data_IF_821365155508
#
_entry.id   IF_821365155508
#
_cell.length_a   1.000
_cell.length_b   1.000
_cell.length_c   1.000
_cell.angle_alpha   90.00
_cell.angle_beta   90.00
_cell.angle_gamma   90.00
#
_symmetry.space_group_name_H-M   'P 1'
#
loop_
_entity.id
_entity.type
_entity.pdbx_description
1 polymer ?
#
# COMPACT_ATOMS: atom_id res chain seq x y z
N UNK A 1 -48.78 -5.99 32.51
CA UNK A 1 -48.36 -5.21 31.26
C UNK A 1 -47.48 -3.97 31.47
N UNK A 2 -46.26 -4.01 31.02
CA UNK A 2 -45.08 -3.35 30.98
C UNK A 2 -44.79 -2.97 29.25
N UNK A 3 -45.24 -2.35 28.86
CA UNK A 3 -44.86 -1.95 27.21
C UNK A 3 -43.57 -1.37 26.95
N UNK A 4 -43.02 -1.96 26.28
CA UNK A 4 -41.41 -1.39 25.71
C UNK A 4 -41.33 -0.87 24.38
N UNK A 5 -41.21 0.50 24.34
CA UNK A 5 -41.00 1.01 23.28
C UNK A 5 -39.53 1.57 22.41
N UNK A 6 -39.80 1.26 20.98
CA UNK A 6 -38.71 1.05 20.28
C UNK A 6 -37.97 2.56 20.67
N UNK A 7 -36.20 1.77 20.54
CA UNK A 7 -35.35 2.93 20.95
C UNK A 7 -35.17 3.41 19.24
N UNK A 8 -35.59 4.85 18.98
CA UNK A 8 -35.28 5.40 17.45
C UNK A 8 -33.62 5.87 18.15
N UNK A 9 -32.73 5.93 17.22
CA UNK A 9 -31.13 6.41 16.81
C UNK A 9 -31.83 6.92 16.28
N UNK A 10 -30.58 8.23 16.55
CA UNK A 10 -30.56 9.06 15.56
C UNK A 10 -29.85 9.29 14.46
N UNK A 11 -30.42 9.58 13.43
CA UNK A 11 -29.44 9.57 11.98
C UNK A 11 -28.74 11.04 12.31
N UNK A 12 -27.44 10.39 11.91
CA UNK A 12 -26.13 11.01 12.17
C UNK A 12 -26.35 11.94 10.54
N UNK A 13 -25.70 13.46 10.43
CA UNK A 13 -25.46 14.05 9.36
C UNK A 13 -24.75 13.41 8.02
N UNK A 14 -25.32 13.34 7.22
CA UNK A 14 -24.28 12.98 6.24
C UNK A 14 -23.62 13.59 5.78
N UNK A 15 -22.04 13.52 5.48
CA UNK A 15 -20.72 14.36 5.27
C UNK A 15 -21.04 14.68 3.96
N UNK A 16 -21.64 16.14 3.72
CA UNK A 16 -21.44 16.46 1.89
C UNK A 16 -20.55 16.33 1.72
N UNK A 17 -19.84 15.77 0.32
CA UNK A 17 -18.34 15.98 -0.38
C UNK A 17 -18.24 17.29 -0.43
N UNK A 18 -17.16 18.26 0.21
CA UNK A 18 -16.80 18.93 -0.26
C UNK A 18 -16.15 18.91 -2.05
N UNK A 19 -16.74 19.52 -3.09
CA UNK A 19 -16.49 19.46 -4.42
C UNK A 19 -15.58 20.81 -4.75
N UNK A 20 -14.68 20.46 -4.95
CA UNK A 20 -13.47 21.50 -5.47
C UNK A 20 -13.65 21.76 -7.09
N UNK A 21 -13.60 22.85 -7.36
CA UNK A 21 -13.92 22.92 -9.35
C UNK A 21 -12.27 23.25 -9.39
N UNK A 22 -11.29 22.69 -10.19
CA UNK A 22 -10.46 22.89 -10.72
C UNK A 22 -10.69 23.38 -12.36
N UNK A 23 -9.59 24.50 -12.74
CA UNK A 23 -10.28 24.89 -14.35
C UNK A 23 -8.54 24.67 -14.35
N UNK A 24 -8.45 23.51 -15.99
CA UNK A 24 -7.05 23.33 -16.18
C UNK A 24 -7.19 23.97 -17.99
N UNK A 25 -6.04 24.00 -17.97
CA UNK A 25 -5.52 24.28 -19.58
C UNK A 25 -5.07 23.13 -20.21
N UNK A 26 -5.68 23.11 -21.00
CA UNK A 26 -5.31 21.94 -21.87
C UNK A 26 -3.85 22.60 -23.00
N UNK A 27 -2.86 21.41 -23.21
CA UNK A 27 -2.50 21.54 -24.67
C UNK A 27 -2.51 20.13 -25.45
N UNK A 28 -2.57 20.24 -26.66
CA UNK A 28 -3.31 19.03 -27.14
C UNK A 28 -1.84 18.64 -28.01
N UNK A 29 -2.15 16.97 -27.79
CA UNK A 29 -0.68 16.19 -28.33
C UNK A 29 -1.47 15.34 -29.51
N UNK A 30 -1.07 15.59 -30.71
CA UNK A 30 -1.37 15.03 -31.83
C UNK A 30 -0.80 13.45 -31.78
N UNK A 31 -2.25 12.57 -31.48
CA UNK A 31 -2.48 11.16 -31.45
C UNK A 31 -3.80 10.82 -31.01
N UNK A 32 -4.19 9.47 -31.41
CA UNK A 32 -5.36 9.30 -31.15
C UNK A 32 -5.39 9.07 -29.48
N UNK A 33 -6.63 9.46 -29.37
CA UNK A 33 -7.05 10.23 -27.88
C UNK A 33 -6.74 8.82 -27.20
N UNK A 34 -5.78 9.03 -25.80
CA UNK A 34 -6.01 8.55 -24.65
C UNK A 34 -5.26 9.64 -23.74
N UNK A 35 -6.04 10.80 -23.08
CA UNK A 35 -5.85 11.82 -22.33
C UNK A 35 -4.77 10.95 -21.00
N UNK A 36 -3.57 11.07 -20.75
CA UNK A 36 -2.99 11.07 -19.71
C UNK A 36 -2.56 12.63 -18.73
N UNK A 37 -3.46 12.79 -18.22
CA UNK A 37 -3.29 13.89 -16.99
C UNK A 37 -1.42 13.35 -16.47
N UNK A 38 -0.72 14.41 -17.31
CA UNK A 38 0.70 14.10 -16.16
C UNK A 38 0.51 15.40 -15.42
N UNK A 39 0.91 15.18 -14.07
CA UNK A 39 1.26 15.96 -12.73
C UNK A 39 1.78 15.53 -12.16
N UNK A 40 3.09 15.42 -11.55
CA UNK A 40 3.85 15.36 -10.15
C UNK A 40 4.40 16.92 -9.66
N UNK A 41 4.65 17.18 -8.37
CA UNK A 41 4.96 16.14 -7.61
C UNK A 41 4.45 15.98 -6.15
N UNK A 42 2.95 15.43 -6.14
CA UNK A 42 2.78 14.54 -4.91
C UNK A 42 1.27 13.57 -5.45
N UNK A 43 1.17 12.44 -5.82
CA UNK A 43 0.69 11.96 -6.86
C UNK A 43 -0.74 10.64 -5.51
N UNK A 44 -1.70 11.83 -6.27
CA UNK A 44 -2.64 11.77 -5.67
C UNK A 44 -3.62 11.04 -6.96
N UNK A 45 -3.99 10.22 -6.70
CA UNK A 45 -4.47 9.22 -8.06
C UNK A 45 -6.24 10.02 -8.18
N UNK A 46 -5.97 10.70 -9.37
CA UNK A 46 -7.15 11.53 -10.08
C UNK A 46 -7.21 9.75 -10.83
N UNK A 47 -8.66 9.09 -9.69
CA UNK A 47 -9.33 8.38 -10.88
C UNK A 47 -10.67 8.86 -10.99
N UNK A 48 -10.44 9.43 -12.10
CA UNK A 48 -11.48 10.17 -13.21
C UNK A 48 -12.25 8.82 -13.95
N UNK A 49 -13.19 8.54 -13.80
CA UNK A 49 -13.69 7.95 -14.63
C UNK A 49 -14.67 9.21 -16.30
N UNK A 50 -13.46 9.31 -16.83
CA UNK A 50 -14.04 9.73 -18.11
C UNK A 50 -14.34 9.11 -18.87
N UNK A 51 -15.65 8.75 -19.06
CA UNK A 51 -16.56 8.28 -19.96
C UNK A 51 -16.64 9.26 -21.54
N UNK A 52 -15.42 8.42 -22.02
CA UNK A 52 -15.67 9.00 -23.30
C UNK A 52 -16.84 8.99 -24.21
N UNK A 53 -17.50 10.66 -23.88
CA UNK A 53 -18.86 10.67 -24.67
C UNK A 53 -18.09 10.39 -26.34
N UNK A 54 -19.05 9.36 -26.97
CA UNK A 54 -19.01 9.28 -28.40
C UNK A 54 -19.14 10.19 -29.06
N UNK A 55 -18.86 10.42 -30.23
CA UNK A 55 -18.74 11.65 -31.50
C UNK A 55 -20.52 11.39 -31.40
N UNK A 56 -21.28 10.51 -31.84
CA UNK A 56 -22.52 10.50 -32.01
C UNK A 56 -23.50 11.21 -31.01
N UNK A 57 -22.89 10.70 -29.45
CA UNK A 57 -23.56 11.56 -28.76
C UNK A 57 -23.12 12.45 -28.17
N UNK A 58 -22.17 12.94 -28.51
CA UNK A 58 -21.73 14.71 -28.79
C UNK A 58 -22.71 15.42 -29.72
N UNK A 59 -22.89 14.77 -31.29
CA UNK A 59 -23.80 15.03 -32.19
C UNK A 59 -25.81 14.92 -32.01
N UNK A 60 -25.84 13.92 -30.69
CA UNK A 60 -26.88 14.17 -30.46
C UNK A 60 -27.37 14.76 -29.55
N UNK A 61 -26.80 15.89 -28.94
CA UNK A 61 -26.53 16.64 -28.14
C UNK A 61 -26.78 18.42 -28.43
N UNK A 62 -26.80 17.97 -29.97
CA UNK A 62 -26.44 19.43 -30.64
C UNK A 62 -24.76 20.10 -30.33
N UNK A 63 -23.67 19.43 -30.00
CA UNK A 63 -22.29 19.73 -29.67
C UNK A 63 -21.41 19.24 -30.80
N UNK A 64 -21.98 18.58 -31.65
CA UNK A 64 -21.43 17.63 -32.54
C UNK A 64 -20.18 18.81 -33.47
N UNK A 65 -20.88 19.99 -33.51
CA UNK A 65 -19.65 21.09 -34.17
C UNK A 65 -18.84 22.37 -33.11
N UNK A 66 -19.14 21.71 -31.93
CA UNK A 66 -18.07 22.06 -30.91
C UNK A 66 -16.81 21.89 -30.44
N UNK A 67 -16.14 23.16 -30.95
CA UNK A 67 -14.67 23.01 -30.83
C UNK A 67 -14.21 22.61 -29.44
N UNK A 68 -12.89 21.85 -29.13
CA UNK A 68 -12.50 21.04 -27.90
C UNK A 68 -12.42 22.23 -27.14
N UNK A 69 -12.26 23.45 -27.22
CA UNK A 69 -11.83 24.60 -26.48
C UNK A 69 -13.50 24.93 -25.92
N UNK A 70 -14.82 24.84 -26.34
CA UNK A 70 -15.68 24.98 -25.89
C UNK A 70 -16.44 24.07 -25.36
N UNK A 71 -16.07 23.05 -24.92
CA UNK A 71 -16.56 21.79 -24.08
C UNK A 71 -15.52 21.78 -22.60
N UNK A 72 -16.98 22.43 -21.90
CA UNK A 72 -16.81 22.73 -20.34
C UNK A 72 -16.44 21.24 -19.58
N UNK A 73 -15.58 20.23 -19.54
CA UNK A 73 -15.21 19.21 -18.90
C UNK A 73 -15.52 19.53 -17.47
N UNK A 74 -16.74 19.18 -16.73
CA UNK A 74 -16.80 18.92 -14.95
C UNK A 74 -15.76 17.94 -14.45
N UNK A 75 -15.08 17.75 -13.74
CA UNK A 75 -13.74 17.09 -13.21
C UNK A 75 -14.36 17.05 -11.65
N UNK A 76 -14.62 15.58 -11.43
CA UNK A 76 -14.82 15.37 -10.12
C UNK A 76 -13.53 14.81 -9.13
N UNK A 77 -13.02 16.04 -8.40
CA UNK A 77 -11.89 15.03 -7.43
C UNK A 77 -12.16 14.70 -5.92
N UNK A 78 -12.20 13.91 -5.88
CA UNK A 78 -12.35 13.06 -4.59
C UNK A 78 -11.19 13.03 -4.02
N UNK A 79 -11.35 13.40 -2.22
CA UNK A 79 -9.64 13.17 -1.71
C UNK A 79 -10.42 12.20 -0.61
N UNK A 80 -9.69 11.38 -0.11
CA UNK A 80 -9.54 9.94 0.46
C UNK A 80 -8.39 10.44 1.28
N UNK A 81 -8.80 11.02 2.68
CA UNK A 81 -7.68 11.28 3.18
C UNK A 81 -7.40 10.08 4.23
N UNK A 82 -8.39 9.40 4.70
CA UNK A 82 -7.85 7.85 5.22
C UNK A 82 -7.32 7.08 4.58
N UNK A 83 -7.30 7.29 3.26
CA UNK A 83 -6.19 6.41 2.02
C UNK A 83 -4.82 6.91 2.14
N UNK A 84 -5.18 8.49 2.05
CA UNK A 84 -3.49 9.18 2.41
C UNK A 84 -2.70 8.89 3.56
N UNK A 85 -3.22 9.38 4.76
CA UNK A 85 -2.84 8.26 6.04
C UNK A 85 -2.60 6.89 5.98
N UNK A 86 -3.19 6.05 5.61
CA UNK A 86 -3.11 4.50 5.32
C UNK A 86 -1.80 4.63 4.79
N UNK A 87 -1.60 4.45 3.56
CA UNK A 87 -0.33 5.31 2.61
C UNK A 87 1.24 5.74 2.98
N UNK A 88 0.61 6.86 4.05
CA UNK A 88 1.93 7.13 4.98
C UNK A 88 2.18 6.16 5.99
N UNK A 89 1.31 5.92 7.08
CA UNK A 89 1.45 4.75 7.92
C UNK A 89 2.36 3.52 6.93
N UNK A 90 2.08 2.81 6.28
CA UNK A 90 2.32 2.20 5.27
C UNK A 90 4.06 2.06 4.43
N UNK A 91 4.15 3.19 3.92
CA UNK A 91 5.93 4.41 4.19
C UNK A 91 6.91 4.54 4.99
N UNK A 92 5.94 5.04 6.50
CA UNK A 92 6.50 4.52 7.32
C UNK A 92 7.27 3.22 8.42
N UNK A 93 6.46 2.14 8.16
CA UNK A 93 6.74 0.74 8.58
C UNK A 93 7.56 0.27 7.69
N UNK A 94 7.47 0.34 6.16
CA UNK A 94 8.38 0.13 5.03
C UNK A 94 9.94 0.66 5.54
N UNK A 95 10.05 2.23 5.50
CA UNK A 95 11.35 2.91 6.11
C UNK A 95 11.91 2.30 7.24
N UNK A 96 11.31 1.88 8.33
CA UNK A 96 11.80 1.71 9.50
C UNK A 96 11.65 -0.21 9.72
N UNK A 97 11.60 -0.96 8.36
CA UNK A 97 11.53 -1.87 8.54
C UNK A 97 10.46 -3.03 9.32
N UNK A 98 9.49 -2.18 10.06
CA UNK A 98 8.48 -2.58 10.95
C UNK A 98 7.45 -3.06 9.89
N UNK A 99 7.65 -4.21 9.35
CA UNK A 99 6.28 -5.37 8.10
C UNK A 99 5.40 -6.19 8.94
N UNK A 100 5.89 -5.92 10.37
CA UNK A 100 4.62 -6.38 11.48
C UNK A 100 3.55 -5.64 10.95
N UNK A 101 3.82 -4.17 11.07
CA UNK A 101 3.17 -2.86 10.94
C UNK A 101 1.96 -3.44 9.93
N UNK A 102 2.57 -3.63 8.65
CA UNK A 102 2.30 -3.59 7.09
C UNK A 102 1.19 -4.74 7.15
N UNK A 103 2.10 -6.40 7.85
CA UNK A 103 0.77 -7.19 8.08
C UNK A 103 -0.55 -6.76 9.20
N UNK A 104 -0.43 -6.52 10.06
CA UNK A 104 -1.42 -5.77 10.85
C UNK A 104 -2.45 -5.11 10.45
N UNK A 105 -1.84 -4.22 9.56
CA UNK A 105 -2.73 -3.45 8.84
C UNK A 105 -3.57 -3.83 7.56
N UNK A 106 -3.22 -4.61 6.98
CA UNK A 106 -4.37 -5.26 5.90
C UNK A 106 -4.82 -6.14 6.33
N UNK A 107 -4.71 -7.24 7.46
CA UNK A 107 -5.57 -7.37 8.89
C UNK A 107 -7.19 -7.01 9.10
N UNK A 108 -6.53 -5.76 9.45
CA UNK A 108 -7.17 -5.02 10.42
C UNK A 108 -8.06 -4.21 9.02
N UNK A 109 -8.14 -4.12 8.16
CA UNK A 109 -9.31 -3.26 7.53
C UNK A 109 -9.89 -4.81 6.59
N UNK A 110 -11.09 -4.16 5.64
CA UNK A 110 -12.39 -5.32 5.22
C UNK A 110 -11.06 -6.01 4.36
N UNK A 111 -11.48 -7.26 4.09
CA UNK A 111 -10.73 -8.44 2.93
C UNK A 111 -11.07 -7.42 1.50
N UNK A 112 -11.99 -6.98 1.21
CA UNK A 112 -12.34 -6.66 0.27
C UNK A 112 -11.65 -5.32 -0.38
N UNK A 113 -11.07 -4.29 0.64
CA UNK A 113 -10.46 -2.98 0.65
C UNK A 113 -9.29 -3.46 0.35
N UNK A 114 -8.85 -4.58 1.19
CA UNK A 114 -7.51 -4.97 1.79
C UNK A 114 -6.94 -5.39 -0.10
N UNK A 115 -7.89 -6.38 -0.54
CA UNK A 115 -7.34 -6.67 -1.83
C UNK A 115 -7.20 -5.48 -2.83
N UNK A 116 -8.17 -4.68 -2.77
CA UNK A 116 -7.93 -3.28 -3.36
C UNK A 116 -6.93 -2.39 -3.59
N UNK A 117 -6.12 -2.80 -2.21
CA UNK A 117 -5.12 -1.82 -2.18
C UNK A 117 -3.96 -2.45 -2.80
N UNK A 118 -3.98 -4.17 -3.11
CA UNK A 118 -2.24 -4.76 -2.92
C UNK A 118 -2.34 -3.86 -4.44
N UNK A 119 -3.16 -3.99 -5.73
CA UNK A 119 -3.01 -3.36 -7.04
C UNK A 119 -1.79 -1.57 -7.08
N UNK A 120 -2.37 -0.54 -6.05
CA UNK A 120 -1.93 0.62 -5.56
C UNK A 120 -0.76 0.45 -4.91
N UNK A 121 -0.44 -0.83 -3.78
CA UNK A 121 0.73 -0.41 -3.44
C UNK A 121 1.97 -1.10 -4.13
N UNK A 122 1.87 -2.24 -5.49
CA UNK A 122 2.37 -2.74 -5.90
C UNK A 122 2.60 -1.89 -7.16
N UNK A 123 1.98 0.09 -7.00
CA UNK A 123 2.63 1.18 -8.00
C UNK A 123 3.35 2.24 -6.90
N UNK A 124 3.50 1.79 -5.48
CA UNK A 124 4.66 2.80 -4.62
C UNK A 124 6.48 2.69 -5.46
N UNK A 125 6.92 3.70 -5.81
CA UNK A 125 8.08 3.95 -5.95
C UNK A 125 9.08 2.91 -5.32
N UNK A 126 9.14 3.27 -3.74
CA UNK A 126 9.99 2.78 -3.09
C UNK A 126 9.36 1.76 -1.76
N UNK A 127 10.16 0.90 -1.40
CA UNK A 127 9.61 -0.45 -0.97
C UNK A 127 8.44 -1.17 -1.67
N UNK A 128 8.44 -1.36 -2.84
CA UNK A 128 7.27 -1.69 -3.96
C UNK A 128 6.66 -3.06 -3.56
N UNK A 129 7.83 -3.82 -3.54
CA UNK A 129 7.92 -5.36 -3.68
C UNK A 129 7.56 -5.75 -1.90
N UNK A 130 8.48 -5.12 -1.44
CA UNK A 130 7.96 -5.73 -0.13
C UNK A 130 6.89 -5.32 0.63
N UNK A 131 6.04 -4.11 0.33
CA UNK A 131 5.11 -3.72 0.37
C UNK A 131 3.79 -4.57 0.14
N UNK A 132 3.88 -5.14 -1.29
CA UNK A 132 3.05 -6.28 -1.79
C UNK A 132 2.90 -7.20 -1.32
N UNK A 133 4.33 -7.67 -1.22
CA UNK A 133 4.50 -8.97 -0.97
C UNK A 133 3.94 -9.46 0.82
N UNK A 134 4.64 -8.36 1.69
CA UNK A 134 4.13 -8.37 2.90
C UNK A 134 2.32 -8.26 3.30
N UNK A 135 1.81 -7.44 2.01
CA UNK A 135 0.57 -6.93 2.24
C UNK A 135 0.05 -7.88 1.58
N UNK A 136 0.34 -9.24 0.58
CA UNK A 136 0.07 -10.30 0.13
C UNK A 136 -0.44 -11.25 1.04
N UNK A 137 1.20 -11.23 1.89
CA UNK A 137 0.81 -12.46 2.66
C UNK A 137 0.16 -12.73 3.32
N UNK A 138 -0.51 -11.36 4.25
CA UNK A 138 -1.35 -11.13 5.31
C UNK A 138 -2.47 -11.35 5.13
N UNK A 139 -2.87 -11.64 3.49
CA UNK A 139 -3.98 -11.81 2.84
C UNK A 139 -4.63 -12.91 2.95
N UNK A 140 -3.53 -14.07 2.65
CA UNK A 140 -3.64 -15.60 2.70
C UNK A 140 -4.19 -15.98 1.39
N UNK A 141 -5.62 -15.93 0.78
CA UNK A 141 -5.72 -16.35 -0.16
C UNK A 141 -6.30 -15.10 -1.42
N UNK A 142 -5.48 -15.07 -2.15
CA UNK A 142 -5.48 -14.13 -3.23
C UNK A 142 -6.72 -14.38 -4.42
N UNK A 143 -7.38 -13.82 -4.77
CA UNK A 143 -7.98 -13.66 -5.95
C UNK A 143 -7.13 -13.55 -7.17
N UNK A 144 -7.07 -14.32 -7.77
CA UNK A 144 -6.52 -14.87 -9.14
C UNK A 144 -6.02 -13.62 -10.05
N UNK A 145 -7.04 -12.34 -10.30
CA UNK A 145 -6.42 -11.36 -10.45
C UNK A 145 -5.85 -10.09 -9.57
N UNK A 146 -5.63 -10.15 -8.54
CA UNK A 146 -4.83 -9.55 -7.83
C UNK A 146 -3.09 -10.38 -7.71
N UNK A 147 -3.22 -11.57 -8.15
CA UNK A 147 -2.14 -12.45 -8.20
C UNK A 147 -1.05 -11.80 -8.90
N UNK A 148 -2.20 -12.05 -10.58
CA UNK A 148 -1.80 -11.96 -11.58
C UNK A 148 -0.46 -10.33 -11.72
N UNK A 149 -1.52 -9.33 -10.81
CA UNK A 149 -1.00 -7.58 -11.28
C UNK A 149 -0.10 -7.68 -10.28
N UNK A 150 0.60 -8.45 -9.24
CA UNK A 150 1.83 -8.19 -8.22
C UNK A 150 2.76 -9.22 -9.42
N UNK A 151 2.26 -10.75 -9.81
CA UNK A 151 3.71 -11.30 -10.64
C UNK A 151 3.70 -10.58 -11.78
N UNK A 152 3.23 -10.23 -12.81
CA UNK A 152 3.47 -8.90 -13.43
C UNK A 152 4.65 -7.90 -13.52
N UNK A 153 4.48 -7.66 -11.81
CA UNK A 153 5.69 -7.03 -11.63
C UNK A 153 7.18 -7.40 -10.79
N UNK A 154 6.74 -8.59 -10.81
CA UNK A 154 8.27 -9.64 -10.23
C UNK A 154 9.02 -9.77 -11.52
N UNK A 155 10.05 -8.75 -12.22
CA UNK A 155 10.35 -9.35 -13.57
C UNK A 155 11.73 -9.61 -12.74
N UNK A 156 12.71 -9.96 -13.48
CA UNK A 156 14.28 -10.22 -13.73
C UNK A 156 15.00 -9.19 -13.43
N UNK A 157 14.65 -8.23 -14.39
CA UNK A 157 14.79 -6.38 -14.11
C UNK A 157 15.06 -5.95 -12.91
N UNK A 158 13.73 -6.17 -12.43
CA UNK A 158 13.24 -5.35 -10.70
C UNK A 158 13.84 -6.14 -10.11
N UNK A 159 14.24 -7.30 -9.84
CA UNK A 159 15.25 -7.89 -8.53
C UNK A 159 16.67 -7.35 -8.81
N UNK A 160 17.18 -7.55 -10.01
CA UNK A 160 18.40 -7.20 -9.90
C UNK A 160 18.86 -5.35 -10.02
N UNK A 161 17.39 -4.73 -10.02
CA UNK A 161 17.78 -3.22 -9.61
C UNK A 161 18.37 -3.15 -8.42
N UNK A 162 17.33 -4.27 -7.41
CA UNK A 162 16.46 -4.02 -6.19
C UNK A 162 16.84 -4.58 -5.18
N UNK A 163 18.02 -5.11 -5.19
CA UNK A 163 19.02 -6.04 -4.46
C UNK A 163 18.10 -6.36 -2.65
N UNK A 164 18.21 -4.86 -2.26
CA UNK A 164 18.13 -4.60 -1.06
C UNK A 164 16.42 -4.66 -0.35
N UNK A 165 15.28 -4.92 -1.53
CA UNK A 165 13.93 -4.82 -1.80
C UNK A 165 14.12 -6.42 -1.63
N UNK A 166 15.01 -7.38 -2.21
CA UNK A 166 14.46 -8.83 -2.49
C UNK A 166 15.07 -9.38 -1.14
N UNK A 167 16.47 -8.46 -0.74
CA UNK A 167 16.74 -9.29 0.33
C UNK A 167 15.41 -9.29 2.21
N UNK A 168 14.58 -8.07 1.90
CA UNK A 168 14.22 -7.70 2.99
C UNK A 168 12.89 -8.82 2.95
N UNK A 169 12.48 -9.83 1.79
CA UNK A 169 11.42 -10.38 1.45
C UNK A 169 11.50 -11.65 1.46
N UNK A 170 13.10 -12.09 1.29
CA UNK A 170 13.48 -13.71 1.71
C UNK A 170 12.84 -14.38 2.75
N UNK A 171 13.12 -13.70 4.37
CA UNK A 171 11.92 -14.77 5.26
C UNK A 171 11.07 -14.74 5.08
N UNK A 172 10.28 -14.06 4.02
CA UNK A 172 8.98 -14.14 3.58
C UNK A 172 8.53 -15.21 2.64
N UNK A 173 8.97 -15.91 2.04
CA UNK A 173 9.07 -16.80 1.23
C UNK A 173 7.87 -17.38 1.35
N UNK A 174 8.46 -18.05 2.70
CA UNK A 174 7.20 -19.79 2.97
C UNK A 174 6.14 -19.02 3.35
N UNK A 175 5.99 -18.13 3.80
CA UNK A 175 4.72 -16.91 4.28
C UNK A 175 3.53 -16.83 2.81
N UNK A 176 4.36 -16.84 1.65
CA UNK A 176 3.69 -16.12 0.85
C UNK A 176 2.74 -17.24 0.12
N UNK A 177 1.26 -16.34 -0.61
CA UNK A 177 0.36 -17.58 -1.33
C UNK A 177 1.79 -18.98 -2.44
N UNK A 178 1.37 -19.72 -2.72
CA UNK A 178 2.33 -20.78 -3.41
C UNK A 178 2.41 -20.20 -5.05
N UNK A 179 1.22 -19.79 -5.35
CA UNK A 179 1.52 -19.47 -6.65
C UNK A 179 2.72 -18.13 -6.30
N UNK A 180 2.80 -17.16 -5.83
CA UNK A 180 3.37 -15.95 -5.66
C UNK A 180 4.85 -16.79 -4.95
N UNK A 181 4.83 -17.82 -4.37
CA UNK A 181 6.30 -18.17 -4.24
C UNK A 181 7.12 -18.80 -4.93
N UNK A 182 6.40 -19.64 -5.96
CA UNK A 182 6.73 -20.08 -7.41
C UNK A 182 7.43 -19.26 -8.20
N UNK A 183 6.22 -18.07 -8.75
CA UNK A 183 7.20 -16.64 -9.31
C UNK A 183 8.10 -16.49 -8.93
N UNK A 184 8.08 -16.23 -7.59
CA UNK A 184 9.21 -15.43 -6.73
C UNK A 184 10.39 -16.33 -7.25
N UNK A 185 10.57 -17.24 -6.58
CA UNK A 185 11.94 -18.65 -6.89
C UNK A 185 11.93 -18.40 -8.45
N UNK A 186 11.13 -18.43 -9.22
CA UNK A 186 11.38 -18.99 -10.70
C UNK A 186 12.18 -17.47 -10.82
N UNK A 187 11.86 -16.07 -10.74
CA UNK A 187 12.38 -14.98 -11.04
C UNK A 187 13.39 -14.56 -10.65
N UNK A 188 13.88 -15.19 -9.35
CA UNK A 188 15.14 -14.64 -8.42
C UNK A 188 16.26 -15.74 -9.55
N UNK A 189 15.75 -17.16 -9.61
CA UNK A 189 17.06 -17.62 -10.09
C UNK A 189 17.09 -17.54 -11.74
N UNK A 190 16.32 -16.78 -12.54
CA UNK A 190 16.67 -15.83 -13.63
C UNK A 190 17.23 -14.76 -13.62
N UNK A 191 16.78 -14.42 -12.52
CA UNK A 191 17.81 -12.62 -12.25
C UNK A 191 19.22 -12.89 -11.95
N UNK A 192 19.21 -14.11 -10.93
CA UNK A 192 20.60 -14.95 -11.13
C UNK A 192 21.59 -15.25 -12.39
N UNK A 193 21.91 -14.72 -13.41
CA UNK A 193 22.65 -15.51 -14.16
C UNK A 193 23.82 -15.56 -13.96
N UNK A 194 24.41 -16.99 -13.74
CA UNK A 194 25.73 -17.45 -13.10
C UNK A 194 26.93 -16.80 -14.02
N UNK A 195 26.97 -16.26 -15.03
CA UNK A 195 27.88 -15.57 -15.83
C UNK A 195 28.16 -14.07 -15.52
N UNK A 196 26.96 -13.47 -14.46
CA UNK A 196 27.26 -12.21 -14.05
C UNK A 196 27.56 -12.18 -12.60
N UNK A 197 29.01 -12.17 -12.09
CA UNK A 197 29.54 -12.15 -10.84
C UNK A 197 29.27 -10.84 -10.26
N UNK A 198 28.70 -9.50 -10.82
CA UNK A 198 28.63 -8.43 -10.13
C UNK A 198 27.11 -8.73 -9.51
N UNK A 199 26.09 -9.16 -9.83
CA UNK A 199 25.00 -9.16 -9.86
C UNK A 199 24.74 -9.62 -8.78
N UNK A 200 25.26 -11.38 -8.72
CA UNK A 200 25.17 -12.17 -7.92
C UNK A 200 26.03 -11.60 -6.93
N UNK A 201 27.31 -11.32 -6.92
CA UNK A 201 27.87 -10.22 -5.47
C UNK A 201 27.13 -9.07 -4.55
N UNK A 202 26.24 -8.30 -5.63
CA UNK A 202 25.70 -7.34 -4.70
C UNK A 202 24.67 -7.92 -4.18
N UNK A 203 23.71 -8.62 -4.90
CA UNK A 203 22.21 -9.43 -3.41
C UNK A 203 22.84 -10.23 -2.98
N UNK A 204 23.84 -11.16 -3.13
CA UNK A 204 24.26 -11.85 -1.51
C UNK A 204 25.24 -10.99 -0.60
N UNK A 205 25.71 -9.84 -0.89
CA UNK A 205 26.24 -8.85 0.03
C UNK A 205 24.78 -7.65 0.60
N UNK A 206 23.71 -7.58 -0.09
CA UNK A 206 22.70 -7.24 0.37
C UNK A 206 22.06 -8.72 1.52
N UNK A 207 22.39 -9.39 1.25
CA UNK A 207 21.29 -10.80 2.15
C UNK A 207 22.10 -10.89 3.50
N UNK A 208 23.70 -10.34 3.32
CA UNK A 208 24.61 -10.90 4.67
C UNK A 208 23.75 -9.61 5.26
N UNK A 209 23.70 -8.13 4.75
CA UNK A 209 23.76 -7.00 5.29
C UNK A 209 22.22 -7.41 5.89
N UNK A 210 21.22 -7.53 5.39
CA UNK A 210 19.70 -7.52 5.88
C UNK A 210 19.73 -8.78 7.08
N UNK A 211 20.78 -9.46 6.72
CA UNK A 211 20.39 -10.94 8.14
C UNK A 211 21.47 -10.14 9.23
N UNK A 212 22.49 -9.15 8.84
CA UNK A 212 22.81 -8.77 10.21
C UNK A 212 22.25 -7.90 10.91
N UNK A 213 21.41 -6.56 9.96
CA UNK A 213 20.60 -5.65 10.77
C UNK A 213 19.37 -6.32 11.18
N UNK A 214 18.97 -7.61 10.86
CA UNK A 214 17.93 -8.27 11.48
C UNK A 214 18.39 -8.95 12.73
N UNK A 215 19.31 -9.24 12.74
CA UNK A 215 19.60 -9.92 14.23
C UNK A 215 19.93 -8.75 15.28
N UNK A 216 20.18 -7.71 14.40
CA UNK A 216 20.84 -5.99 15.70
C UNK A 216 19.63 -6.04 15.72
N UNK A 217 18.67 -5.89 15.01
CA UNK A 217 17.29 -5.51 15.79
C UNK A 217 16.36 -6.28 16.53
N UNK A 218 16.64 -7.94 16.46
CA UNK A 218 16.10 -8.64 17.20
C UNK A 218 16.75 -9.02 18.71
N UNK A 219 18.02 -8.26 18.44
CA UNK A 219 18.37 -8.15 20.01
C UNK A 219 18.09 -6.81 20.41
N UNK A 220 17.98 -5.82 20.18
CA UNK A 220 17.31 -4.68 20.56
C UNK A 220 16.19 -4.68 21.05
N UNK A 221 15.06 -5.47 20.30
CA UNK A 221 13.80 -5.70 20.62
C UNK A 221 13.83 -6.80 22.39
N UNK A 222 14.63 -7.42 22.39
CA UNK A 222 14.62 -8.47 23.42
C UNK A 222 15.22 -7.82 24.71
N UNK A 223 16.14 -6.69 24.08
CA UNK A 223 16.63 -5.62 25.12
C UNK A 223 15.85 -4.84 25.52
N UNK A 224 15.00 -4.30 24.79
CA UNK A 224 13.37 -3.59 25.58
C UNK A 224 12.16 -4.47 26.40
N UNK A 225 12.23 -5.61 25.96
CA UNK A 225 11.21 -6.65 26.22
C UNK A 225 12.07 -6.81 27.86
N UNK A 226 13.04 -7.07 28.08
CA UNK A 226 14.12 -7.39 29.15
C UNK A 226 13.71 -5.70 30.37
N UNK A 227 13.89 -4.37 29.82
CA UNK A 227 13.74 -2.96 30.09
C UNK A 227 11.84 -2.89 30.90
N UNK A 228 11.57 -3.37 29.35
CA UNK A 228 10.52 -2.82 30.25
C UNK A 228 9.26 -4.18 31.42
N UNK A 229 9.85 -4.91 30.92
CA UNK A 229 10.05 -6.16 32.05
C UNK A 229 10.43 -5.88 33.77
N UNK A 230 11.29 -4.85 33.77
CA UNK A 230 12.10 -4.20 35.24
C UNK A 230 11.13 -3.10 35.37
N UNK A 231 10.96 -2.18 34.37
CA UNK A 231 10.37 -1.65 35.12
C UNK A 231 9.04 -1.62 35.36
N UNK A 232 7.51 -2.50 34.62
CA UNK A 232 6.50 -3.19 34.96
C UNK A 232 6.57 -3.49 36.45
N UNK A 233 7.77 -4.76 36.94
CA UNK A 233 7.92 -4.65 38.09
C UNK A 233 8.52 -3.87 39.14
N UNK A 234 8.75 -2.86 38.84
CA UNK A 234 9.01 -1.31 39.95
C UNK A 234 8.04 -0.76 39.94
N UNK A 235 7.41 -0.49 39.26
CA UNK A 235 5.95 0.43 39.13
C UNK A 235 4.80 -0.81 40.31
N UNK A 236 4.82 -2.18 39.93
CA UNK A 236 4.09 -2.86 40.69
C UNK A 236 4.55 -2.77 42.41
N UNK A 237 5.83 -2.76 42.53
CA UNK A 237 6.39 -2.66 43.89
C UNK A 237 5.72 -1.27 44.85
N UNK A 238 6.23 -0.16 43.72
CA UNK A 238 5.94 0.56 44.09
C UNK A 238 4.20 1.22 44.49
N UNK A 239 3.52 0.64 43.64
CA UNK A 239 1.73 0.63 44.00
C UNK A 239 1.78 -0.03 45.33
N UNK A 240 2.25 -1.35 45.57
CA UNK A 240 1.95 -2.25 46.67
C UNK A 240 2.47 -1.29 48.49
N UNK A 241 3.91 -0.80 47.92
CA UNK A 241 4.46 0.04 48.92
C UNK A 241 3.32 1.40 49.22
N UNK A 242 2.55 1.83 48.33
CA UNK A 242 1.63 3.01 48.62
C UNK A 242 0.35 2.65 49.19
N UNK A 243 0.16 1.31 48.76
CA UNK A 243 -1.28 1.04 49.36
C UNK A 243 -0.88 0.15 50.89
N UNK A 244 0.47 -0.27 51.03
CA UNK A 244 0.81 -0.49 52.54
C UNK A 244 0.61 0.83 53.29
N UNK A 245 1.08 1.88 53.38
CA UNK A 245 0.51 3.03 53.57
C UNK A 245 0.00 4.15 53.99
N UNK A 246 -1.25 3.33 53.05
CA UNK A 246 -2.74 4.10 53.25
C UNK A 246 -3.98 3.26 54.63
N UNK A 247 -3.07 2.34 54.75
CA UNK A 247 -3.70 1.57 55.70
C UNK A 247 -3.34 1.62 57.47
#
# INVERSE_FOLDING_TARGET
>A
MMGGGPMQTPGGPMQTPVISILRFEFVPSTGPFQFQLFQRPSRWEISGCVRNISAEKLAQQGEGEARLKDIEMTMTLRHFPMRALALHYLRLCAKEGRWDGVTHMAKSIHSTVAEGMLLPLSEVRHYRLPLALFWASALGNLAGVCTDGVLSRLTADFIRRNPDDVAAILPLISTLPPAVQTAFKNTLKNAINPEDEETFATLHNALIKEAGDRRRLEAEIEDLRRENATLNEEVRRSMEGQQQRQQ
#
